data_IF_578101396318
#
_entry.id   IF_578101396318
#
_cell.length_a   1.000
_cell.length_b   1.000
_cell.length_c   1.000
_cell.angle_alpha   90.00
_cell.angle_beta   90.00
_cell.angle_gamma   90.00
#
_symmetry.space_group_name_H-M   'P 1'
#
loop_
_entity.id
_entity.type
_entity.pdbx_description
1 polymer ?
#
# COMPACT_ATOMS: atom_id res chain seq x y z
N UNK A 1 12.28 13.55 -17.71
CA UNK A 1 11.57 13.07 -16.00
C UNK A 1 12.66 12.44 -15.66
N UNK A 2 13.54 12.78 -15.06
CA UNK A 2 13.95 11.50 -13.91
C UNK A 2 12.47 11.14 -12.79
N UNK A 3 12.82 9.90 -13.14
CA UNK A 3 11.89 9.39 -12.27
C UNK A 3 12.44 9.04 -10.96
N UNK A 4 11.80 10.06 -9.91
CA UNK A 4 12.22 10.21 -8.66
C UNK A 4 12.26 8.97 -8.05
N UNK A 5 12.95 8.22 -7.46
CA UNK A 5 13.20 6.93 -7.00
C UNK A 5 12.99 7.21 -5.59
N UNK A 6 11.79 6.08 -4.95
CA UNK A 6 10.90 5.67 -3.78
C UNK A 6 10.95 4.34 -3.17
N UNK A 7 11.74 4.56 -1.73
CA UNK A 7 11.53 3.58 -0.56
C UNK A 7 10.32 3.92 0.08
N UNK A 8 10.39 1.98 0.50
CA UNK A 8 9.01 1.89 1.11
C UNK A 8 9.64 1.37 2.37
N UNK A 9 9.60 1.90 3.42
CA UNK A 9 9.53 1.16 4.70
C UNK A 9 9.52 0.08 5.29
N UNK A 10 10.27 -0.52 5.86
CA UNK A 10 10.49 -1.63 6.08
C UNK A 10 9.16 -2.37 7.58
N UNK A 11 9.39 -1.34 8.40
CA UNK A 11 8.67 -1.32 9.35
C UNK A 11 6.98 -1.02 9.24
N UNK A 12 6.96 0.42 8.54
CA UNK A 12 5.69 0.89 8.74
C UNK A 12 4.67 0.38 7.01
N UNK A 13 5.42 0.13 6.12
CA UNK A 13 5.45 -0.23 4.48
C UNK A 13 5.07 1.19 3.54
N UNK A 14 5.27 2.17 4.31
CA UNK A 14 4.91 3.75 3.14
C UNK A 14 5.81 3.96 2.80
N UNK A 15 5.55 4.41 1.83
CA UNK A 15 6.58 4.61 0.25
C UNK A 15 6.91 5.82 0.42
N UNK A 16 8.14 6.26 0.55
CA UNK A 16 8.30 7.26 0.64
C UNK A 16 9.22 7.93 -0.52
N UNK A 17 9.57 9.46 -0.92
CA UNK A 17 10.45 9.71 -2.14
C UNK A 17 12.46 9.63 -1.25
N UNK A 18 12.83 9.38 -2.49
CA UNK A 18 14.33 8.94 -2.44
C UNK A 18 14.85 10.86 -1.46
N UNK A 19 15.45 10.80 -0.90
CA UNK A 19 16.46 12.11 -0.33
C UNK A 19 17.19 12.82 -1.69
N UNK A 20 17.49 14.36 -1.58
CA UNK A 20 18.18 14.94 -3.22
C UNK A 20 19.32 13.92 -3.72
N UNK A 21 19.55 13.34 -2.58
CA UNK A 21 21.18 12.44 -3.04
C UNK A 21 20.72 11.18 -3.89
N UNK A 22 19.58 10.90 -4.15
CA UNK A 22 19.02 9.86 -4.39
C UNK A 22 18.76 8.30 -3.30
N UNK A 23 19.05 8.54 -2.34
CA UNK A 23 19.16 7.69 -1.06
C UNK A 23 18.04 7.57 -0.28
N UNK A 24 17.15 6.51 0.26
CA UNK A 24 16.38 6.35 1.52
C UNK A 24 16.32 7.90 2.27
N UNK A 25 15.32 7.86 2.82
CA UNK A 25 15.13 8.85 3.98
C UNK A 25 16.04 8.14 4.98
N UNK A 26 16.85 9.62 5.54
CA UNK A 26 17.35 8.70 7.27
C UNK A 26 16.85 8.14 8.20
N UNK A 27 15.36 8.53 8.73
CA UNK A 27 14.18 8.14 9.20
C UNK A 27 12.95 8.57 8.28
N UNK A 28 12.18 7.14 8.62
CA UNK A 28 10.56 7.74 8.12
C UNK A 28 9.30 8.70 9.44
N UNK A 29 9.13 9.10 8.95
CA UNK A 29 8.22 10.26 9.34
C UNK A 29 7.55 9.91 9.85
N UNK A 30 6.84 8.35 9.66
CA UNK A 30 5.31 7.87 10.63
C UNK A 30 6.23 7.15 11.17
N UNK A 31 7.10 6.67 11.23
CA UNK A 31 8.15 5.61 12.28
C UNK A 31 8.59 6.82 13.67
N UNK A 32 9.28 7.75 13.26
CA UNK A 32 9.33 8.41 14.46
C UNK A 32 8.38 9.48 14.99
N UNK A 33 6.86 9.01 14.17
CA UNK A 33 5.46 9.66 15.10
C UNK A 33 5.85 8.88 16.58
N UNK A 34 5.22 9.09 17.62
CA UNK A 34 5.31 8.76 19.06
C UNK A 34 3.93 7.73 18.61
N UNK A 35 3.31 7.64 18.52
CA UNK A 35 2.19 6.59 18.22
C UNK A 35 2.08 5.32 17.42
N UNK A 36 3.74 5.54 16.71
CA UNK A 36 4.29 4.35 15.82
C UNK A 36 5.68 3.70 16.56
N UNK A 37 6.47 3.10 16.14
CA UNK A 37 7.78 2.80 16.12
C UNK A 37 8.71 2.47 15.27
N UNK A 38 9.73 2.25 15.95
CA UNK A 38 11.15 1.73 14.93
C UNK A 38 11.69 0.53 15.23
N UNK A 39 11.42 0.01 14.71
CA UNK A 39 11.88 -1.77 15.06
C UNK A 39 13.21 -1.75 15.58
N UNK A 40 13.94 -3.25 16.83
CA UNK A 40 14.87 -3.00 16.93
C UNK A 40 15.74 -2.88 16.39
N UNK A 41 16.03 -3.53 15.14
CA UNK A 41 17.13 -3.30 13.51
C UNK A 41 17.19 -1.58 13.35
N UNK A 42 16.85 -0.85 14.05
CA UNK A 42 16.61 0.64 13.17
C UNK A 42 15.79 0.66 11.88
N UNK A 43 15.92 1.58 11.47
CA UNK A 43 15.46 2.29 10.22
C UNK A 43 15.45 1.36 9.30
N UNK A 44 14.99 0.63 8.08
CA UNK A 44 15.31 -0.10 7.04
C UNK A 44 14.39 0.10 5.96
N UNK A 45 14.62 0.25 4.75
CA UNK A 45 14.41 0.57 3.56
C UNK A 45 14.64 -0.27 2.67
N UNK A 46 13.28 -0.94 1.37
CA UNK A 46 13.41 -1.85 0.24
C UNK A 46 12.82 -0.72 -0.61
N UNK A 47 12.29 -1.14 -1.94
CA UNK A 47 12.07 -0.74 -3.11
C UNK A 47 10.61 -1.72 -3.36
N UNK A 48 9.71 -1.05 -3.78
CA UNK A 48 8.15 -1.74 -4.32
C UNK A 48 8.78 -2.58 -5.24
N UNK A 49 9.65 -2.64 -5.99
CA UNK A 49 10.14 -3.28 -7.52
C UNK A 49 11.12 -4.73 -6.57
N UNK A 50 11.68 -3.99 -5.32
CA UNK A 50 12.31 -5.42 -5.10
C UNK A 50 10.81 -6.83 -4.42
N UNK A 51 10.35 -5.94 -3.56
CA UNK A 51 8.64 -6.65 -3.13
C UNK A 51 8.21 -7.39 -4.25
N UNK A 52 8.56 -6.55 -5.46
CA UNK A 52 7.03 -7.78 -6.37
C UNK A 52 8.49 -8.70 -6.88
N UNK A 53 9.67 -8.74 -7.07
CA UNK A 53 10.02 -9.19 -7.72
C UNK A 53 10.86 -10.71 -6.71
N UNK A 54 10.67 -10.49 -5.38
CA UNK A 54 10.87 -11.36 -4.74
C UNK A 54 10.21 -12.67 -4.37
N UNK A 55 9.20 -12.68 -5.12
CA UNK A 55 8.37 -14.02 -5.03
C UNK A 55 7.80 -14.02 -3.43
N UNK A 56 7.81 -13.79 -2.79
CA UNK A 56 7.88 -13.73 -1.25
C UNK A 56 6.61 -13.53 -0.80
N UNK A 57 5.69 -12.24 -1.34
CA UNK A 57 4.51 -11.80 -0.84
C UNK A 57 3.93 -12.02 -2.34
N UNK A 58 2.90 -12.16 -1.62
CA UNK A 58 1.23 -11.93 -2.62
C UNK A 58 -0.23 -11.22 -1.80
N UNK A 59 -0.75 -11.19 -2.54
CA UNK A 59 -2.19 -10.26 -2.09
C UNK A 59 -3.61 -11.61 -1.79
N UNK A 60 -3.83 -11.65 -0.90
CA UNK A 60 -4.90 -12.23 -0.50
C UNK A 60 -6.19 -11.31 -0.39
N UNK A 61 -7.21 -11.68 -1.25
CA UNK A 61 -8.49 -11.01 -1.11
C UNK A 61 -9.53 -11.88 -0.52
N UNK A 62 -9.78 -11.38 0.36
CA UNK A 62 -10.93 -12.08 1.54
C UNK A 62 -12.15 -11.63 1.54
N UNK A 63 -13.44 -12.22 1.05
CA UNK A 63 -14.95 -11.28 1.49
C UNK A 63 -14.86 -10.90 3.54
N UNK A 64 -15.55 -9.62 3.33
CA UNK A 64 -15.39 -9.19 5.01
C UNK A 64 -16.37 -10.29 5.79
N UNK A 65 -16.78 -9.81 6.46
CA UNK A 65 -17.90 -10.86 7.28
C UNK A 65 -19.11 -9.71 8.04
N UNK A 66 -18.55 -8.24 7.91
CA UNK A 66 -19.62 -7.05 7.66
C UNK A 66 -20.62 -7.26 6.30
N UNK A 67 -20.16 -7.52 4.96
CA UNK A 67 -20.46 -7.23 3.94
C UNK A 67 -19.88 -8.42 3.06
N UNK A 68 -20.13 -9.73 2.98
CA UNK A 68 -19.05 -10.21 2.16
C UNK A 68 -19.61 -10.25 0.46
N UNK A 69 -20.59 -9.70 0.39
CA UNK A 69 -20.96 -9.16 -1.24
C UNK A 69 -20.70 -8.33 -2.00
N UNK A 70 -20.21 -6.93 -1.07
CA UNK A 70 -20.05 -5.66 -1.54
C UNK A 70 -18.59 -5.37 -0.41
N UNK A 71 -18.02 -5.97 0.12
CA UNK A 71 -16.68 -5.67 0.68
C UNK A 71 -15.65 -6.46 0.50
N UNK A 72 -14.77 -6.38 0.00
CA UNK A 72 -13.19 -7.44 0.15
C UNK A 72 -12.51 -6.92 0.94
N UNK A 73 -11.51 -7.81 1.92
CA UNK A 73 -10.43 -7.16 2.60
C UNK A 73 -9.26 -7.49 1.45
N UNK A 74 -7.99 -6.56 1.42
CA UNK A 74 -6.99 -7.00 0.94
C UNK A 74 -5.32 -7.12 1.75
N UNK A 75 -5.35 -7.75 1.97
CA UNK A 75 -3.77 -8.12 3.03
C UNK A 75 -2.84 -8.59 2.05
N UNK A 76 -1.63 -8.28 2.40
CA UNK A 76 0.03 -9.32 2.14
C UNK A 76 0.12 -10.29 2.80
N UNK A 77 0.40 -11.35 2.18
CA UNK A 77 0.97 -12.34 2.87
C UNK A 77 2.49 -12.87 2.30
N UNK A 78 3.13 -13.73 2.99
CA UNK A 78 3.19 -13.77 5.04
C UNK A 78 2.91 -11.70 5.13
N UNK A 79 2.32 -11.02 6.41
CA UNK A 79 2.68 -9.80 6.53
C UNK A 79 3.43 -9.02 6.35
N UNK A 80 2.77 -8.49 5.99
CA UNK A 80 4.26 -7.50 5.36
C UNK A 80 4.18 -5.84 6.65
N UNK A 81 5.14 -5.54 6.92
CA UNK A 81 5.00 -4.20 8.15
C UNK A 81 4.34 -4.57 8.69
N UNK A 82 3.79 -3.32 9.47
CA UNK A 82 2.51 -3.40 10.38
C UNK A 82 1.02 -3.90 10.19
N UNK A 83 1.24 -4.68 8.99
CA UNK A 83 0.27 -5.75 8.49
C UNK A 83 -1.13 -4.92 8.02
N UNK A 84 -0.50 -3.99 7.33
CA UNK A 84 -1.89 -3.13 6.75
C UNK A 84 -2.86 -3.43 6.29
N UNK A 85 -4.05 -3.20 6.07
CA UNK A 85 -5.04 -4.55 5.30
C UNK A 85 -6.21 -3.38 4.83
N UNK A 86 -6.44 -3.17 3.00
CA UNK A 86 -7.43 -2.62 2.58
C UNK A 86 -8.41 -2.84 2.63
N UNK A 87 -9.93 -1.98 2.24
CA UNK A 87 -10.99 -2.90 1.54
C UNK A 87 -11.27 -2.49 0.94
N UNK A 88 -11.66 -3.05 -0.41
CA UNK A 88 -12.14 -2.86 -1.78
C UNK A 88 -13.84 -2.62 -1.21
N UNK A 89 -14.65 -1.67 -1.67
CA UNK A 89 -16.19 -1.53 -1.39
C UNK A 89 -16.19 -1.43 -2.52
N UNK A 90 -17.53 -2.27 -3.23
CA UNK A 90 -17.99 -2.33 -4.11
C UNK A 90 -19.41 -1.39 -4.32
N UNK A 91 -19.39 -0.25 -5.53
CA UNK A 91 -20.48 0.32 -5.99
C UNK A 91 -21.44 0.65 -6.46
N UNK A 92 -22.88 0.31 -6.72
CA UNK A 92 -23.13 0.95 -8.09
C UNK A 92 -22.41 2.09 -9.36
N UNK A 93 -21.94 3.22 -8.46
CA UNK A 93 -21.33 4.26 -9.25
C UNK A 93 -19.99 4.23 -9.41
N UNK A 94 -18.82 2.96 -9.03
CA UNK A 94 -17.64 3.02 -8.89
C UNK A 94 -16.93 2.39 -7.46
N UNK A 95 -16.23 1.34 -7.34
CA UNK A 95 -15.34 1.10 -6.49
C UNK A 95 -14.94 2.26 -5.34
N UNK A 96 -14.75 2.19 -4.06
CA UNK A 96 -13.70 2.45 -3.53
C UNK A 96 -12.57 1.92 -2.39
N UNK A 97 -11.67 2.02 -2.47
CA UNK A 97 -10.86 1.54 -1.88
C UNK A 97 -10.52 2.00 -0.15
N UNK A 98 -10.77 1.42 0.26
CA UNK A 98 -10.62 1.96 1.88
C UNK A 98 -9.20 1.74 2.49
N UNK A 99 -8.23 2.80 2.54
CA UNK A 99 -6.89 2.26 2.99
C UNK A 99 -6.08 1.16 1.76
N UNK A 100 -4.74 1.73 1.80
CA UNK A 100 -3.95 0.85 0.84
C UNK A 100 -3.11 0.07 1.84
N UNK A 101 -2.53 -1.20 1.30
CA UNK A 101 -1.53 -1.57 1.27
C UNK A 101 -0.44 -1.09 0.85
N UNK A 102 0.85 -1.78 1.01
CA UNK A 102 2.11 -1.89 0.59
C UNK A 102 2.50 -2.52 -0.64
N UNK A 103 2.31 -3.51 -1.09
CA UNK A 103 2.84 -4.28 -2.29
C UNK A 103 0.92 -3.88 -3.22
N UNK A 104 1.77 -3.56 -4.37
CA UNK A 104 0.92 -3.66 -5.70
C UNK A 104 1.28 -3.73 -7.11
N UNK A 105 0.92 -4.68 -7.54
CA UNK A 105 1.76 -5.60 -8.50
C UNK A 105 0.69 -5.67 -9.61
N UNK A 106 0.64 -6.53 -10.74
CA UNK A 106 0.11 -6.89 -11.81
C UNK A 106 -0.95 -7.35 -11.92
N UNK A 107 -1.12 -8.69 -10.55
CA UNK A 107 -1.60 -9.45 -10.33
C UNK A 107 -2.74 -8.80 -9.83
N UNK A 108 -2.53 -7.91 -8.64
CA UNK A 108 -3.12 -7.05 -7.61
C UNK A 108 -4.35 -6.04 -8.57
N UNK A 109 -3.55 -5.66 -9.31
CA UNK A 109 -4.54 -4.51 -9.67
C UNK A 109 -5.57 -5.25 -11.13
N UNK A 110 -5.05 -6.19 -11.55
CA UNK A 110 -5.76 -6.90 -12.01
C UNK A 110 -7.00 -7.11 -11.51
N UNK A 111 -6.73 -8.01 -10.13
CA UNK A 111 -8.01 -8.43 -9.33
C UNK A 111 -8.67 -7.18 -8.55
N UNK A 112 -8.14 -6.54 -8.64
CA UNK A 112 -9.34 -4.91 -8.40
C UNK A 112 -10.12 -4.55 -9.84
N UNK A 113 -9.39 -5.22 -10.77
CA UNK A 113 -10.27 -4.41 -11.69
C UNK A 113 -11.41 -5.41 -12.41
N UNK A 114 -11.02 -6.86 -12.11
CA UNK A 114 -12.33 -7.53 -12.21
C UNK A 114 -13.23 -7.43 -11.31
N UNK A 115 -13.33 -6.88 -10.31
CA UNK A 115 -14.65 -6.30 -9.40
C UNK A 115 -15.26 -5.10 -9.87
N UNK A 116 -14.88 -4.68 -11.05
CA UNK A 116 -14.91 -3.15 -11.57
C UNK A 116 -14.07 -2.02 -11.60
N UNK A 117 -14.74 -0.74 -11.77
CA UNK A 117 -13.72 0.78 -12.14
C UNK A 117 -13.98 1.18 -10.45
N UNK A 118 -11.90 1.40 -9.97
CA UNK A 118 -12.56 1.95 -8.75
C UNK A 118 -11.76 3.45 -9.07
N UNK A 119 -12.63 4.05 -8.71
CA UNK A 119 -12.53 5.77 -8.84
C UNK A 119 -12.06 6.36 -7.54
N UNK A 120 -11.62 5.79 -5.92
CA UNK A 120 -11.04 6.81 -5.19
C UNK A 120 -10.81 5.85 -4.26
N UNK A 121 -9.58 6.44 -3.33
CA UNK A 121 -8.79 5.81 -2.50
C UNK A 121 -9.35 6.99 -1.08
N UNK A 122 -9.71 5.96 0.18
CA UNK A 122 -9.98 6.89 1.28
C UNK A 122 -9.06 6.31 2.40
N UNK A 123 -8.29 7.30 2.64
CA UNK A 123 -7.16 7.26 3.85
C UNK A 123 -8.17 7.38 5.28
N UNK A 124 -7.67 6.48 6.22
CA UNK A 124 -8.47 6.35 7.07
C UNK A 124 -7.68 7.32 8.23
N UNK A 125 -6.46 6.80 8.11
CA UNK A 125 -6.02 7.47 9.21
C UNK A 125 -4.09 7.97 8.74
N UNK A 126 -3.43 8.88 9.36
CA UNK A 126 -2.15 9.48 8.87
C UNK A 126 -1.50 8.66 8.95
N UNK A 127 -1.57 7.38 9.23
CA UNK A 127 0.00 6.32 8.96
C UNK A 127 -0.15 5.39 7.89
N UNK A 128 -1.40 5.11 7.22
CA UNK A 128 -2.03 4.38 7.03
C UNK A 128 -2.38 4.64 5.52
N UNK A 129 -1.44 4.73 4.57
CA UNK A 129 -1.48 5.24 3.42
C UNK A 129 -0.50 4.44 2.62
N UNK A 130 0.53 3.62 3.14
CA UNK A 130 1.42 2.50 2.28
C UNK A 130 1.91 3.22 1.24
N UNK A 131 1.56 2.35 0.05
CA UNK A 131 2.11 2.89 -1.72
C UNK A 131 0.71 3.56 -2.25
N UNK A 132 0.02 4.48 -1.46
CA UNK A 132 -0.90 5.36 -1.65
C UNK A 132 -0.74 5.78 -3.66
N UNK A 133 0.82 6.43 -3.30
CA UNK A 133 1.03 7.03 -4.85
C UNK A 133 0.81 5.89 -5.93
N UNK A 134 1.41 5.01 -6.13
CA UNK A 134 1.38 3.95 -6.57
C UNK A 134 0.07 3.35 -6.99
N UNK A 135 -0.52 2.77 -5.92
CA UNK A 135 -2.13 2.82 -5.88
C UNK A 135 -2.95 3.54 -6.84
N UNK A 136 -2.45 5.34 -6.66
CA UNK A 136 -3.18 5.86 -7.50
C UNK A 136 -3.08 5.65 -9.34
N UNK A 137 -1.89 5.86 -9.07
CA UNK A 137 -1.05 5.82 -10.54
C UNK A 137 -1.06 4.75 -11.26
N UNK A 138 -1.78 3.53 -10.54
CA UNK A 138 -2.10 1.85 -11.15
C UNK A 138 -3.67 2.06 -11.92
N UNK A 139 -4.27 3.05 -11.20
CA UNK A 139 -5.81 3.24 -11.66
C UNK A 139 -5.88 4.15 -12.46
N UNK A 140 -5.12 5.27 -13.43
CA UNK A 140 -5.18 6.12 -13.49
C UNK A 140 -5.18 7.75 -12.97
N UNK A 141 -4.34 8.05 -11.86
CA UNK A 141 -4.51 9.17 -11.18
C UNK A 141 -5.37 9.11 -10.34
N UNK A 142 -6.61 8.30 -9.72
CA UNK A 142 -7.66 8.42 -8.98
C UNK A 142 -7.40 9.15 -7.67
N UNK A 143 -8.54 10.31 -7.27
CA UNK A 143 -7.97 11.21 -5.67
C UNK A 143 -8.45 9.86 -4.87
#
# INVERSE_FOLDING_TARGET
>A
MTCASSFVCVTCGVNTLADPSGKPQESCIICDEPRQYVRLGGQEWTTLEELKTSGKYTNVFTPTEADPENMISISTSPTYAIGQRGILIKTPKGNVLWDCITLIDDETVRKVKEHGELKAIVISHPHYYSSLKEWSEAFGGIP
#
